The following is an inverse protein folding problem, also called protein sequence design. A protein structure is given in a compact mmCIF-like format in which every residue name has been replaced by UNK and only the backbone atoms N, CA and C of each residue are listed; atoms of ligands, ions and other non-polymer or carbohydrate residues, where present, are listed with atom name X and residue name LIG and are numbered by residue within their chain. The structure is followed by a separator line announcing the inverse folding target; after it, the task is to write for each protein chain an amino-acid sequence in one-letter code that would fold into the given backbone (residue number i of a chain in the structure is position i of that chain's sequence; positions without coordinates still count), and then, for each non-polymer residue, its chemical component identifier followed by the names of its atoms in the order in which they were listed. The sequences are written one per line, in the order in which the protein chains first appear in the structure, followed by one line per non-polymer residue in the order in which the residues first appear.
data_IF_128503589446
#
_entry.id   IF_128503589446
#
_cell.length_a   1.000
_cell.length_b   1.000
_cell.length_c   1.000
_cell.angle_alpha   90.00
_cell.angle_beta   90.00
_cell.angle_gamma   90.00
#
_symmetry.space_group_name_H-M   'P 1'
#
loop_
_entity.id
_entity.type
_entity.pdbx_description
1 polymer ?
#
# COMPACT_ATOMS: atom_id res chain seq x y z
N UNK A 1 6.43 -20.93 -25.67
CA UNK A 1 5.13 -21.04 -24.27
C UNK A 1 5.59 -21.23 -23.14
N UNK A 2 5.67 -20.78 -21.61
CA UNK A 2 5.70 -20.71 -20.56
C UNK A 2 5.55 -22.22 -19.77
N UNK A 3 6.03 -22.71 -19.42
CA UNK A 3 5.86 -24.38 -18.36
C UNK A 3 4.75 -24.07 -17.57
N UNK A 4 3.70 -25.08 -17.42
CA UNK A 4 2.54 -24.89 -16.03
C UNK A 4 3.37 -25.09 -14.93
N UNK A 5 2.49 -24.60 -13.68
CA UNK A 5 3.02 -24.53 -12.06
C UNK A 5 2.95 -26.45 -12.20
N UNK A 6 4.19 -26.92 -10.95
CA UNK A 6 3.64 -28.47 -10.90
C UNK A 6 2.80 -28.57 -9.75
N UNK A 7 1.40 -29.79 -10.06
CA UNK A 7 1.36 -30.75 -9.80
C UNK A 7 0.89 -30.54 -8.50
N UNK A 8 1.95 -30.18 -7.33
CA UNK A 8 2.06 -29.67 -6.07
C UNK A 8 1.44 -28.95 -5.30
N UNK A 9 1.22 -27.67 -6.56
CA UNK A 9 1.13 -26.61 -6.07
C UNK A 9 -0.57 -26.66 -6.26
N UNK A 10 -0.88 -27.55 -6.74
CA UNK A 10 -2.50 -27.64 -7.18
C UNK A 10 -3.37 -28.04 -6.06
N UNK A 11 -2.46 -28.85 -4.97
CA UNK A 11 -3.89 -29.17 -4.30
C UNK A 11 -4.19 -28.25 -2.80
N UNK A 12 -3.82 -26.98 -3.34
CA UNK A 12 -4.55 -26.60 -2.04
C UNK A 12 -5.52 -25.09 -1.89
N UNK A 13 -6.05 -25.35 -3.56
CA UNK A 13 -6.94 -24.20 -3.97
C UNK A 13 -8.42 -24.95 -4.07
N UNK A 14 -9.49 -24.12 -3.06
CA UNK A 14 -10.80 -24.56 -3.41
C UNK A 14 -11.54 -23.54 -4.54
N UNK A 15 -10.82 -23.53 -5.61
CA UNK A 15 -11.28 -22.39 -6.99
C UNK A 15 -10.93 -23.57 -8.19
N UNK A 16 -11.52 -23.46 -9.03
CA UNK A 16 -11.35 -24.62 -9.84
C UNK A 16 -10.61 -24.77 -11.43
N UNK A 17 -9.49 -23.41 -11.23
CA UNK A 17 -8.61 -23.23 -11.84
C UNK A 17 -6.97 -23.56 -12.71
N UNK A 18 -7.36 -23.45 -14.06
CA UNK A 18 -5.97 -23.50 -14.98
C UNK A 18 -5.76 -22.75 -16.18
N UNK A 19 -3.94 -22.19 -16.88
CA UNK A 19 -3.94 -21.19 -17.29
C UNK A 19 -4.13 -21.40 -18.63
N UNK A 20 -4.75 -22.71 -19.47
CA UNK A 20 -4.63 -22.56 -20.48
C UNK A 20 -6.23 -22.06 -21.61
N UNK A 21 -7.13 -22.17 -20.76
CA UNK A 21 -8.37 -21.74 -20.76
C UNK A 21 -8.78 -20.98 -19.77
N UNK A 22 -8.17 -20.15 -19.07
CA UNK A 22 -8.23 -19.12 -17.85
C UNK A 22 -9.53 -18.45 -17.15
N UNK A 23 -8.93 -19.17 -15.82
CA UNK A 23 -10.32 -19.06 -14.51
C UNK A 23 -9.25 -17.91 -13.85
N UNK A 24 -9.68 -16.52 -14.48
CA UNK A 24 -9.38 -15.23 -14.45
C UNK A 24 -10.97 -14.52 -13.53
N UNK A 25 -11.16 -14.29 -12.68
CA UNK A 25 -12.16 -13.62 -12.37
C UNK A 25 -11.86 -12.15 -13.06
N UNK A 26 -12.72 -11.75 -13.47
CA UNK A 26 -12.24 -10.27 -14.28
C UNK A 26 -12.72 -9.16 -12.68
N UNK A 27 -12.17 -8.47 -12.96
CA UNK A 27 -12.47 -6.49 -12.06
C UNK A 27 -13.62 -6.85 -12.07
N UNK A 28 -14.99 -5.89 -11.59
CA UNK A 28 -16.00 -5.91 -12.04
C UNK A 28 -15.97 -4.29 -12.79
N UNK A 29 -16.57 -3.94 -13.66
CA UNK A 29 -17.10 -2.72 -14.13
C UNK A 29 -16.65 -1.54 -13.30
N UNK A 30 -16.78 -1.33 -12.01
CA UNK A 30 -16.56 -0.15 -11.52
C UNK A 30 -15.33 0.21 -11.28
N UNK A 31 -14.26 -0.98 -11.38
CA UNK A 31 -12.64 -0.69 -11.08
C UNK A 31 -12.12 -0.49 -12.70
N UNK A 32 -11.73 1.02 -12.80
CA UNK A 32 -10.90 1.79 -14.00
C UNK A 32 -10.12 2.68 -13.67
N UNK A 33 -9.49 3.50 -14.49
CA UNK A 33 -8.81 4.02 -14.51
C UNK A 33 -9.68 5.43 -15.00
N UNK A 34 -9.01 6.13 -14.15
CA UNK A 34 -9.63 8.17 -14.28
C UNK A 34 -8.83 8.52 -15.24
N UNK A 35 -9.31 8.78 -15.89
CA UNK A 35 -8.62 9.95 -17.31
C UNK A 35 -9.08 11.62 -17.22
N UNK A 36 -7.83 11.86 -17.01
CA UNK A 36 -7.58 13.37 -18.06
C UNK A 36 -8.24 14.00 -16.25
N UNK A 37 -9.00 14.97 -16.63
CA UNK A 37 -10.04 15.87 -15.88
C UNK A 37 -10.37 15.17 -14.84
N UNK A 38 -10.97 13.82 -14.57
CA UNK A 38 -11.74 13.04 -13.75
C UNK A 38 -10.70 12.41 -13.02
N UNK A 39 -9.45 12.29 -13.05
CA UNK A 39 -8.23 11.75 -12.16
C UNK A 39 -8.09 13.00 -11.35
N UNK A 40 -8.09 14.48 -11.94
CA UNK A 40 -7.75 15.34 -11.08
C UNK A 40 -8.76 15.18 -9.80
N UNK A 41 -10.03 15.06 -10.19
CA UNK A 41 -11.35 15.46 -9.37
C UNK A 41 -11.28 14.35 -8.29
N UNK A 42 -10.79 12.78 -8.71
CA UNK A 42 -10.91 11.61 -8.30
C UNK A 42 -9.95 11.91 -7.10
N UNK A 43 -8.58 11.80 -7.85
CA UNK A 43 -7.75 11.97 -6.63
C UNK A 43 -7.57 13.50 -5.62
N UNK A 44 -7.95 12.83 -4.70
CA UNK A 44 -8.01 14.49 -3.85
C UNK A 44 -7.91 13.78 -2.41
N UNK A 45 -7.33 14.71 -1.31
CA UNK A 45 -7.36 14.18 -0.13
C UNK A 45 -8.75 13.37 0.64
N UNK A 46 -8.91 12.60 1.35
CA UNK A 46 -9.65 12.25 1.82
C UNK A 46 -10.71 11.12 0.94
N UNK A 47 -10.37 10.80 -0.35
CA UNK A 47 -10.93 10.04 -1.28
C UNK A 47 -10.49 8.63 -0.55
N UNK A 48 -11.64 8.01 -0.60
CA UNK A 48 -11.80 6.16 -0.01
C UNK A 48 -11.91 5.65 -1.64
N UNK A 49 -10.79 4.78 -1.92
CA UNK A 49 -11.36 3.75 -3.08
C UNK A 49 -10.95 2.74 -2.80
N UNK A 50 -10.68 1.67 -3.60
CA UNK A 50 -10.33 0.15 -3.48
C UNK A 50 -9.69 0.32 -4.75
N UNK A 51 -8.49 -0.74 -5.18
CA UNK A 51 -8.21 -1.24 -6.04
C UNK A 51 -7.41 -2.88 -5.80
N UNK A 52 -7.36 -3.16 -7.12
CA UNK A 52 -6.09 -4.61 -6.67
C UNK A 52 -4.88 -4.61 -6.70
N UNK A 53 -4.22 -4.73 -5.52
CA UNK A 53 -3.12 -4.35 -4.56
C UNK A 53 -1.97 -5.80 -4.97
N UNK A 54 -0.81 -5.87 -5.33
CA UNK A 54 -0.05 -6.67 -6.20
C UNK A 54 1.35 -6.40 -4.60
N UNK A 55 1.55 -7.59 -4.05
CA UNK A 55 3.00 -7.66 -2.97
C UNK A 55 3.73 -8.28 -3.59
N UNK A 56 4.69 -8.40 -3.52
CA UNK A 56 5.95 -9.82 -3.21
C UNK A 56 5.54 -10.56 -1.98
N UNK A 57 5.91 -12.21 -2.19
CA UNK A 57 5.66 -12.76 -1.17
C UNK A 57 7.18 -12.32 0.18
N UNK A 58 6.27 -11.98 1.35
CA UNK A 58 7.29 -11.79 2.93
C UNK A 58 6.78 -13.41 3.58
N UNK A 59 7.58 -13.76 4.21
CA UNK A 59 7.52 -15.19 4.98
C UNK A 59 6.20 -14.77 5.76
N UNK A 60 5.98 -13.57 6.29
CA UNK A 60 4.71 -13.45 6.98
C UNK A 60 3.07 -13.83 6.53
N UNK A 61 3.15 -13.51 4.94
CA UNK A 61 1.80 -13.29 4.33
C UNK A 61 1.49 -14.63 4.39
N UNK A 62 2.86 -15.58 4.01
CA UNK A 62 2.10 -17.15 3.90
C UNK A 62 1.36 -17.81 4.97
N UNK A 63 0.99 -17.21 6.03
CA UNK A 63 0.04 -17.31 7.19
C UNK A 63 -1.39 -16.67 7.67
N UNK A 64 -1.07 -15.69 6.49
CA UNK A 64 -2.12 -14.52 7.23
C UNK A 64 -3.13 -14.34 5.82
N UNK A 65 -3.34 -14.57 4.79
CA UNK A 65 -4.03 -14.52 3.54
C UNK A 65 -5.78 -14.80 4.00
N UNK A 66 -6.25 -13.70 3.22
CA UNK A 66 -7.58 -13.70 3.63
C UNK A 66 -8.62 -14.59 2.52
N UNK A 67 -9.72 -14.33 2.49
CA UNK A 67 -10.96 -15.07 1.11
C UNK A 67 -10.51 -14.28 -0.57
N UNK A 68 -9.70 -12.90 -0.03
CA UNK A 68 -9.77 -12.11 -1.18
C UNK A 68 -7.79 -11.76 -1.31
N UNK A 69 -7.31 -13.06 -1.35
CA UNK A 69 -5.78 -13.15 -1.03
C UNK A 69 -5.75 -14.45 -2.54
N UNK A 70 -5.24 -14.20 -3.57
CA UNK A 70 -4.87 -14.65 -4.59
C UNK A 70 -3.03 -14.55 -4.84
N UNK A 71 -2.36 -15.96 -5.39
CA UNK A 71 -1.09 -16.22 -5.34
C UNK A 71 -0.85 -16.13 -6.79
N UNK A 72 0.02 -15.44 -7.27
CA UNK A 72 0.38 -15.84 -9.04
C UNK A 72 2.55 -16.32 -8.97
N UNK A 73 2.39 -16.77 -9.39
CA UNK A 73 3.77 -17.36 -9.50
C UNK A 73 4.47 -15.89 -10.72
N UNK A 74 5.08 -15.22 -10.17
CA UNK A 74 6.01 -14.60 -11.00
C UNK A 74 7.09 -14.92 -12.50
N UNK A 75 6.98 -14.37 -13.01
CA UNK A 75 8.30 -15.07 -14.21
C UNK A 75 9.45 -15.03 -13.58
N UNK A 76 10.14 -14.79 -12.15
CA UNK A 76 10.98 -15.08 -11.96
C UNK A 76 11.11 -15.89 -10.77
N UNK A 77 9.78 -16.95 -10.67
CA UNK A 77 9.73 -17.86 -9.85
C UNK A 77 9.17 -17.67 -8.01
N UNK A 78 9.20 -16.12 -8.12
CA UNK A 78 9.02 -15.40 -7.04
C UNK A 78 7.01 -15.74 -6.74
N UNK A 79 6.69 -15.28 -5.12
CA UNK A 79 5.02 -15.87 -5.32
C UNK A 79 4.50 -14.17 -5.24
N UNK A 80 3.75 -13.75 -5.87
CA UNK A 80 3.00 -12.44 -5.51
C UNK A 80 1.50 -12.53 -5.23
N UNK A 81 1.48 -12.42 -4.31
CA UNK A 81 0.11 -11.98 -3.81
C UNK A 81 -0.83 -10.84 -4.14
N UNK A 82 -2.00 -11.22 -4.57
CA UNK A 82 -2.76 -10.21 -5.43
C UNK A 82 -4.16 -10.05 -4.90
N UNK A 83 -4.45 -8.85 -4.00
CA UNK A 83 -5.92 -8.73 -3.29
C UNK A 83 -6.23 -7.27 -3.74
N UNK A 84 -7.56 -7.56 -3.00
CA UNK A 84 -8.07 -5.97 -3.42
C UNK A 84 -8.37 -5.53 -1.95
N UNK A 85 -7.56 -4.32 -1.60
CA UNK A 85 -7.58 -3.39 -0.87
C UNK A 85 -8.59 -1.85 -1.12
N UNK A 86 -8.58 -1.09 0.27
CA UNK A 86 -8.93 -0.05 0.09
C UNK A 86 -8.36 0.68 0.99
N UNK A 87 -8.09 1.93 0.30
CA UNK A 87 -7.41 3.04 0.76
C UNK A 87 -8.28 4.58 0.93
N UNK A 88 -7.53 5.52 2.10
CA UNK A 88 -7.85 6.59 2.03
C UNK A 88 -6.68 7.59 1.35
N UNK A 89 -7.26 8.90 0.71
CA UNK A 89 -5.92 9.34 0.22
C UNK A 89 -5.95 10.31 1.50
N UNK A 90 -4.49 10.49 1.50
CA UNK A 90 -3.68 11.73 2.48
C UNK A 90 -3.24 12.56 2.41
N UNK A 91 -2.18 12.65 0.86
CA UNK A 91 -1.58 13.15 0.03
C UNK A 91 -1.87 13.52 -1.42
N UNK A 92 -1.69 14.60 -2.28
CA UNK A 92 -1.67 14.11 -3.76
C UNK A 92 -0.43 15.45 -4.21
N UNK A 93 0.21 14.82 -4.91
CA UNK A 93 1.03 14.86 -5.81
C UNK A 93 0.69 15.33 -7.14
N UNK A 94 0.01 16.32 -7.84
CA UNK A 94 -0.49 16.40 -9.32
C UNK A 94 0.44 16.96 -10.22
N UNK A 95 1.55 17.04 -9.92
CA UNK A 95 3.04 17.26 -10.67
C UNK A 95 3.38 15.69 -11.18
N UNK A 96 3.09 14.70 -10.67
CA UNK A 96 3.84 13.94 -10.90
C UNK A 96 2.80 12.83 -10.78
N UNK A 97 1.64 13.11 -10.70
CA UNK A 97 0.71 12.49 -10.85
C UNK A 97 0.59 11.22 -10.17
N UNK A 98 0.91 11.03 -8.51
CA UNK A 98 0.83 9.83 -7.73
C UNK A 98 -0.33 10.58 -6.46
N UNK A 99 -0.19 9.86 -4.95
CA UNK A 99 -1.04 9.89 -3.88
C UNK A 99 0.38 9.28 -3.33
N UNK A 100 -0.03 9.71 -1.96
CA UNK A 100 0.11 9.07 -1.00
C UNK A 100 -1.03 8.48 -0.13
N UNK A 101 -1.33 7.15 0.58
CA UNK A 101 -2.41 6.71 0.70
C UNK A 101 -2.44 5.67 2.15
N UNK A 102 -3.01 5.55 3.19
CA UNK A 102 -3.19 4.68 4.15
C UNK A 102 -4.32 3.96 3.86
N UNK A 103 -4.16 2.75 4.30
CA UNK A 103 -4.60 1.03 3.68
C UNK A 103 -5.84 0.80 4.80
N UNK A 104 -7.45 0.44 4.54
CA UNK A 104 -8.29 0.13 5.39
C UNK A 104 -7.83 -1.54 5.39
N UNK A 105 -8.07 -2.03 6.57
CA UNK A 105 -7.85 -3.79 6.81
C UNK A 105 -9.04 -4.07 7.58
N UNK A 106 -9.31 -5.22 7.52
CA UNK A 106 -10.23 -6.05 8.61
C UNK A 106 -9.41 -6.52 9.51
N UNK A 107 -8.26 -7.13 9.41
CA UNK A 107 -6.98 -8.25 9.73
C UNK A 107 -8.05 -9.29 9.95
N UNK A 108 -8.18 -9.76 9.08
CA UNK A 108 -9.63 -11.25 8.85
C UNK A 108 -10.55 -11.06 9.90
N UNK A 109 -11.03 -10.00 9.78
CA UNK A 109 -12.11 -9.93 11.12
C UNK A 109 -11.74 -9.67 12.32
N UNK A 110 -10.54 -9.48 12.69
CA UNK A 110 -10.11 -9.14 14.01
C UNK A 110 -9.56 -7.64 13.93
N UNK A 111 -9.80 -6.72 13.15
CA UNK A 111 -9.36 -5.29 13.58
C UNK A 111 -7.51 -5.56 14.39
N UNK A 112 -7.56 -4.45 15.06
CA UNK A 112 -6.24 -4.67 15.83
C UNK A 112 -5.54 -5.94 16.48
N UNK A 113 -6.48 -6.72 17.05
CA UNK A 113 -6.36 -7.60 17.49
C UNK A 113 -5.89 -8.86 17.55
N UNK A 114 -5.60 -8.82 15.44
CA UNK A 114 -4.59 -9.44 14.51
C UNK A 114 -3.56 -9.22 15.69
N UNK A 115 -2.70 -10.49 15.63
CA UNK A 115 -0.94 -10.48 16.04
C UNK A 115 -0.43 -9.67 15.04
N UNK A 116 0.69 -9.10 15.86
CA UNK A 116 1.54 -8.21 15.06
C UNK A 116 0.72 -6.39 14.50
N UNK A 117 -0.64 -6.35 14.35
CA UNK A 117 -0.96 -4.97 14.76
C UNK A 117 -0.47 -4.23 15.92
N UNK A 118 -0.02 -3.26 15.68
CA UNK A 118 0.20 -1.90 16.49
C UNK A 118 -0.78 -1.38 16.92
N UNK A 119 -1.68 -1.43 17.78
CA UNK A 119 -3.18 -0.70 17.55
C UNK A 119 -2.78 1.01 17.85
N UNK A 120 -2.09 1.58 18.34
CA UNK A 120 -2.03 2.95 18.44
C UNK A 120 -1.69 3.77 16.97
N UNK A 121 -1.37 3.16 16.14
CA UNK A 121 -1.47 3.70 14.89
C UNK A 121 -2.44 3.30 14.25
N UNK A 122 -3.68 3.48 14.58
CA UNK A 122 -4.88 2.78 13.97
C UNK A 122 -6.04 3.49 14.85
N UNK A 123 -7.13 3.75 13.56
CA UNK A 123 -8.33 4.09 14.02
C UNK A 123 -9.47 3.54 13.28
N UNK A 124 -10.72 3.29 13.73
CA UNK A 124 -12.13 2.45 12.81
C UNK A 124 -12.56 3.88 12.45
N UNK A 125 -12.74 3.03 11.00
CA UNK A 125 -13.54 3.76 9.70
C UNK A 125 -15.04 3.00 9.72
N UNK A 126 -16.00 3.62 9.32
CA UNK A 126 -17.63 3.42 9.34
C UNK A 126 -17.66 4.53 7.97
N UNK A 127 -19.23 3.73 7.75
CA UNK A 127 -19.99 4.29 6.48
C UNK A 127 -20.96 5.12 7.51
N UNK A 128 -21.57 6.77 6.72
CA UNK A 128 -22.60 7.45 6.96
C UNK A 128 -23.49 6.94 6.93
N UNK A 129 -24.80 6.61 7.91
CA UNK A 129 -26.11 5.73 8.23
C UNK A 129 -25.69 4.46 8.99
N UNK A 130 -24.32 4.04 9.50
CA UNK A 130 -23.89 3.39 10.71
C UNK A 130 -23.09 3.63 11.90
N UNK A 131 -23.15 3.24 12.68
CA UNK A 131 -22.35 3.33 14.00
C UNK A 131 -20.57 2.80 13.50
N UNK A 132 -20.20 3.99 14.77
CA UNK A 132 -18.91 3.45 15.14
C UNK A 132 -18.72 1.96 15.72
N UNK A 133 -17.91 1.37 15.34
CA UNK A 133 -17.66 0.06 16.35
C UNK A 133 -16.42 -0.74 16.41
N UNK A 134 -16.00 -0.87 17.71
CA UNK A 134 -14.71 -0.75 18.00
C UNK A 134 -14.67 -2.64 19.07
N UNK A 135 -14.04 -3.73 18.89
CA UNK A 135 -13.77 -5.06 19.43
C UNK A 135 -13.03 -4.87 20.66
N UNK A 136 -13.96 -5.98 21.47
CA UNK A 136 -13.70 -5.60 23.16
C UNK A 136 -11.74 -5.62 22.52
N UNK A 137 -11.33 -5.34 23.20
CA UNK A 137 -9.89 -5.37 23.71
C UNK A 137 -9.13 -4.36 22.92
N UNK A 138 -9.40 -3.69 21.91
CA UNK A 138 -8.60 -3.17 20.73
C UNK A 138 -8.24 -1.31 21.98
N UNK A 139 -9.01 -0.68 22.65
CA UNK A 139 -8.50 0.28 23.07
C UNK A 139 -7.65 -0.28 24.30
N UNK A 140 -7.65 -1.35 24.99
CA UNK A 140 -6.28 -1.77 25.74
C UNK A 140 -5.15 -2.24 25.32
N UNK A 141 -5.29 -2.56 23.96
CA UNK A 141 -4.20 -2.83 22.89
C UNK A 141 -3.48 -1.53 22.51
N UNK A 142 -4.19 -0.35 22.91
CA UNK A 142 -3.58 0.83 22.98
C UNK A 142 -4.10 1.50 21.66
N UNK A 143 -4.89 1.15 20.81
CA UNK A 143 -5.76 2.01 20.47
C UNK A 143 -6.58 2.80 20.66
N UNK A 144 -6.07 4.65 20.61
CA UNK A 144 -6.73 5.84 21.28
C UNK A 144 -7.09 6.95 19.93
N UNK A 145 -7.41 6.82 18.29
CA UNK A 145 -7.59 7.12 17.86
C UNK A 145 -9.43 7.62 17.78
N UNK A 146 -9.94 8.50 17.80
CA UNK A 146 -11.26 9.00 17.22
C UNK A 146 -11.91 7.72 15.91
N UNK A 147 -13.00 7.18 15.79
CA UNK A 147 -13.74 6.76 14.24
C UNK A 147 -13.35 8.00 13.42
N UNK A 148 -13.34 7.59 12.23
CA UNK A 148 -13.46 8.49 11.23
C UNK A 148 -14.15 7.66 9.97
N UNK A 149 -15.47 8.85 9.74
CA UNK A 149 -16.83 8.43 8.86
C UNK A 149 -16.26 8.83 7.54
N UNK A 150 -17.27 7.87 6.68
CA UNK A 150 -16.99 7.68 5.32
C UNK A 150 -18.53 7.97 4.62
N UNK A 151 -19.13 9.53 3.70
CA UNK A 151 -19.68 9.10 2.97
C UNK A 151 -19.60 8.35 2.05
N UNK A 152 -20.70 7.42 2.06
CA UNK A 152 -19.93 6.48 0.73
C UNK A 152 -20.85 6.92 -0.97
N UNK A 153 -20.38 6.64 -1.94
CA UNK A 153 -20.53 7.54 -3.00
C UNK A 153 -21.86 6.23 -3.64
N UNK A 154 -21.95 4.66 -3.25
CA UNK A 154 -22.98 4.21 -3.78
C UNK A 154 -24.04 3.89 -2.30
N UNK A 155 -24.95 4.23 -2.14
CA UNK A 155 -25.91 3.46 -0.66
C UNK A 155 -25.83 1.89 -0.33
N UNK A 156 -25.42 1.31 -1.58
CA UNK A 156 -25.25 0.03 -1.08
C UNK A 156 -23.87 -0.53 -0.67
N UNK A 157 -22.94 0.57 -0.72
CA UNK A 157 -21.58 0.29 -0.32
C UNK A 157 -21.62 -0.33 1.18
N UNK A 158 -20.83 -1.59 0.78
CA UNK A 158 -20.95 -2.59 2.51
C UNK A 158 -18.97 -2.45 2.73
N UNK A 159 -19.18 -2.11 4.57
CA UNK A 159 -18.29 -1.74 5.33
C UNK A 159 -17.99 -2.58 6.22
N UNK A 160 -17.41 -3.57 6.37
CA UNK A 160 -17.07 -4.42 7.66
C UNK A 160 -17.06 -3.68 8.68
N UNK A 161 -17.87 -3.75 9.99
CA UNK A 161 -17.32 -2.86 11.50
C UNK A 161 -16.22 -2.95 11.88
N UNK A 162 -15.20 -4.24 11.23
CA UNK A 162 -14.22 -4.51 11.70
C UNK A 162 -12.68 -3.60 11.07
N UNK A 163 -12.98 -2.83 10.12
CA UNK A 163 -12.54 -1.84 8.91
C UNK A 163 -11.64 -0.81 10.14
N UNK A 164 -10.20 -1.29 9.79
CA UNK A 164 -9.07 -0.27 10.70
C UNK A 164 -8.56 0.45 9.84
N UNK A 165 -8.31 1.88 8.94
CA UNK A 165 -7.53 2.26 8.83
C UNK A 165 -6.13 2.59 9.81
N UNK A 166 -4.90 2.48 8.80
CA UNK A 166 -3.72 2.45 9.38
C UNK A 166 -3.05 3.72 9.04
N UNK A 167 -3.06 4.17 9.79
CA UNK A 167 -2.05 5.80 9.68
C UNK A 167 -0.22 5.58 9.74
N UNK A 168 0.25 4.48 10.05
CA UNK A 168 1.57 4.11 10.22
C UNK A 168 2.30 3.47 9.05
N UNK A 169 1.27 3.43 7.81
CA UNK A 169 2.11 2.80 7.08
C UNK A 169 1.51 3.53 5.35
N UNK A 170 2.21 4.14 4.91
CA UNK A 170 1.92 4.96 3.73
C UNK A 170 1.80 4.13 2.32
N UNK A 171 1.23 4.12 1.29
CA UNK A 171 1.43 3.38 -0.16
C UNK A 171 1.16 4.74 -1.29
N UNK A 172 2.71 4.55 -2.05
CA UNK A 172 2.80 5.40 -2.63
C UNK A 172 1.57 4.94 -4.32
N UNK A 173 0.69 5.66 -4.44
CA UNK A 173 -0.25 5.06 -5.61
C UNK A 173 -0.16 5.73 -7.01
N UNK A 174 -0.19 5.37 -8.00
CA UNK A 174 -0.29 6.06 -9.49
C UNK A 174 -1.50 6.28 -9.94
N UNK A 175 -1.75 7.26 -10.92
CA UNK A 175 -3.22 7.40 -10.93
C UNK A 175 -3.52 6.77 -11.99
N UNK A 176 -3.15 6.05 -12.94
CA UNK A 176 -2.85 5.28 -13.71
C UNK A 176 -3.17 3.67 -13.43
N UNK A 177 -4.13 3.85 -12.40
CA UNK A 177 -4.69 2.54 -11.96
C UNK A 177 -6.06 2.49 -11.54
N UNK A 178 -6.35 0.97 -12.09
CA UNK A 178 -7.73 0.62 -11.68
C UNK A 178 -8.61 0.72 -10.57
N UNK A 179 -9.43 1.69 -10.52
CA UNK A 179 -9.83 2.24 -8.69
C UNK A 179 -11.04 1.83 -8.83
N UNK A 180 -11.58 2.07 -8.05
CA UNK A 180 -13.05 1.36 -7.94
C UNK A 180 -13.67 2.67 -6.61
N UNK A 181 -14.82 3.41 -6.79
CA UNK A 181 -14.89 4.60 -5.91
C UNK A 181 -15.91 4.04 -5.03
N UNK A 182 -15.42 4.19 -3.66
CA UNK A 182 -16.08 3.95 -2.06
C UNK A 182 -16.94 4.66 -1.43
N UNK A 183 -15.90 6.31 -1.39
CA UNK A 183 -16.95 7.20 -0.98
C UNK A 183 -15.76 8.50 -0.70
N UNK A 184 -15.91 9.49 0.25
CA UNK A 184 -15.01 10.49 0.73
C UNK A 184 -15.29 10.77 1.88
N UNK A 185 -14.40 10.59 2.57
CA UNK A 185 -13.68 10.94 3.96
C UNK A 185 -14.77 12.33 4.81
N UNK A 186 -15.94 11.81 5.48
CA UNK A 186 -16.47 13.25 6.00
C UNK A 186 -16.10 14.52 5.91
N UNK A 187 -16.83 15.62 5.94
CA UNK A 187 -15.58 16.61 6.11
C UNK A 187 -15.25 16.83 7.41
N UNK A 188 -16.38 17.23 8.81
CA UNK A 188 -15.80 16.94 10.08
C UNK A 188 -14.48 16.26 10.27
N UNK A 189 -14.59 14.89 9.85
CA UNK A 189 -13.41 14.23 10.01
C UNK A 189 -12.06 14.90 9.20
N UNK A 190 -12.04 15.11 8.20
CA UNK A 190 -10.86 15.48 7.22
C UNK A 190 -9.55 15.52 8.04
N UNK A 191 -10.10 17.18 9.06
CA UNK A 191 -8.92 17.50 9.85
C UNK A 191 -8.53 16.80 10.87
N UNK A 192 -9.26 15.37 11.22
CA UNK A 192 -8.97 14.31 12.12
C UNK A 192 -7.85 13.29 11.30
N UNK A 193 -8.43 13.08 10.13
CA UNK A 193 -7.32 11.57 9.25
C UNK A 193 -6.28 12.28 9.21
N UNK A 194 -6.22 14.02 8.87
CA UNK A 194 -4.68 14.39 8.23
C UNK A 194 -3.37 14.56 9.84
N UNK A 195 -4.33 14.55 10.85
CA UNK A 195 -3.65 14.92 11.87
C UNK A 195 -3.01 13.77 12.76
N UNK A 196 -3.64 12.46 12.49
CA UNK A 196 -3.21 11.25 12.89
C UNK A 196 -2.74 10.77 11.54
N UNK A 197 -2.61 10.85 10.44
CA UNK A 197 -1.79 10.19 9.63
C UNK A 197 -0.89 11.35 9.95
N UNK A 198 -0.31 12.61 10.14
CA UNK A 198 0.68 13.40 10.75
C UNK A 198 1.82 13.12 11.83
N UNK A 199 0.89 12.46 12.74
CA UNK A 199 1.45 11.80 13.78
C UNK A 199 2.50 10.74 14.11
N UNK A 200 2.06 9.88 12.97
CA UNK A 200 2.71 8.88 12.50
C UNK A 200 3.14 8.70 11.71
N UNK A 201 4.04 9.62 11.06
CA UNK A 201 5.00 9.89 9.99
C UNK A 201 6.42 10.42 10.82
N UNK A 202 6.12 11.00 11.91
CA UNK A 202 7.63 11.17 12.58
C UNK A 202 8.01 9.76 13.92
N UNK A 203 7.41 8.43 13.53
CA UNK A 203 7.68 7.68 14.52
C UNK A 203 8.40 6.63 13.85
N UNK A 204 9.41 6.23 14.77
CA UNK A 204 10.17 5.14 14.40
C UNK A 204 11.25 4.93 12.91
N UNK A 205 11.52 6.01 12.77
CA UNK A 205 12.94 6.37 11.60
C UNK A 205 13.88 6.46 12.44
N UNK A 206 14.89 5.79 12.34
CA UNK A 206 16.18 5.61 12.68
C UNK A 206 16.90 7.72 12.45
N UNK A 207 17.49 8.11 14.02
CA UNK A 207 18.34 9.22 13.32
C UNK A 207 19.13 8.78 12.60
N UNK A 208 19.31 9.33 11.12
CA UNK A 208 21.19 9.77 10.56
C UNK A 208 21.34 10.45 11.64
N UNK A 209 22.75 9.08 12.14
CA UNK A 209 23.85 9.30 12.85
C UNK A 209 24.47 9.65 12.58
N UNK A 210 25.21 10.70 12.11
CA UNK A 210 26.74 10.66 10.89
C UNK A 210 27.84 10.45 11.45
N UNK A 211 27.63 10.18 13.11
CA UNK A 211 29.04 9.82 13.38
C UNK A 211 29.42 7.93 13.61
N UNK A 212 28.38 7.45 13.29
CA UNK A 212 28.01 5.81 12.80
C UNK A 212 28.72 5.52 11.77
N UNK A 213 29.05 6.42 10.45
CA UNK A 213 30.05 6.54 9.58
C UNK A 213 30.91 5.36 9.98
N UNK A 214 31.34 4.17 9.11
CA UNK A 214 32.62 3.80 9.12
C UNK A 214 33.67 4.23 8.29
N UNK A 215 33.56 5.48 8.25
CA UNK A 215 34.38 6.49 7.21
C UNK A 215 35.27 7.18 7.86
N UNK A 216 35.14 7.51 9.22
CA UNK A 216 35.84 8.11 9.97
C UNK A 216 37.21 7.58 9.95
N UNK A 217 37.69 6.51 9.23
CA UNK A 217 39.30 6.38 9.12
C UNK A 217 40.25 6.80 8.54
N UNK A 218 39.47 6.86 7.26
CA UNK A 218 40.30 7.51 5.79
C UNK A 218 41.22 9.21 6.18
N UNK A 219 41.91 8.99 7.05
CA UNK A 219 43.07 10.18 7.07
C UNK A 219 43.21 10.91 5.09
N UNK A 220 42.95 12.03 5.42
CA UNK A 220 43.63 12.51 3.71
C UNK A 220 44.65 12.26 2.90
N UNK A 221 44.86 11.20 2.80
CA UNK A 221 45.75 10.98 1.40
C UNK A 221 45.44 11.06 0.20
N UNK A 222 46.13 12.15 -0.10
CA UNK A 222 47.09 12.96 -1.41
C UNK A 222 46.01 11.77 -2.36
N UNK A 223 45.03 12.14 -3.03
CA UNK A 223 44.42 11.92 -4.44
C UNK A 223 45.32 11.60 -5.33
N UNK A 224 45.63 9.95 -5.83
CA UNK A 224 46.14 10.56 -7.24
C UNK A 224 45.69 10.85 -8.17
N UNK A 225 46.39 11.24 -8.88
CA UNK A 225 46.19 12.26 -9.80
C UNK A 225 45.78 11.54 -11.18
N UNK A 226 44.90 11.24 -11.44
CA UNK A 226 44.23 10.33 -12.86
C UNK A 226 43.75 10.86 -13.81
N UNK A 227 43.49 11.96 -13.70
CA UNK A 227 42.85 13.19 -14.74
C UNK A 227 43.66 14.30 -14.79
N UNK A 228 44.74 13.56 -15.80
CA UNK A 228 45.70 14.45 -16.80
C UNK A 228 46.64 13.54 -17.63
N UNK A 229 45.75 12.78 -18.53
CA UNK A 229 46.58 12.98 -19.23
C UNK A 229 45.66 12.25 -21.34
N UNK A 230 45.20 12.97 -21.68
CA UNK A 230 44.20 13.16 -22.93
C UNK A 230 44.86 14.50 -23.76
N UNK A 231 46.00 14.51 -24.14
CA UNK A 231 46.79 15.27 -24.79
C UNK A 231 47.90 14.96 -25.19
N UNK A 232 48.19 14.02 -25.99
CA UNK A 232 49.61 14.17 -26.81
C UNK A 232 50.05 13.18 -27.97
N UNK A 233 50.32 13.17 -29.07
CA UNK A 233 50.69 11.84 -29.32
C UNK A 233 49.68 11.35 -30.43
N UNK A 234 49.33 11.92 -31.33
CA UNK A 234 49.12 11.57 -33.07
C UNK A 234 49.77 12.91 -33.88
N UNK A 235 51.09 12.43 -33.80
CA UNK A 235 51.95 13.42 -35.17
C UNK A 235 53.45 12.50 -34.83
N UNK A 236 53.86 12.24 -35.71
CA UNK A 236 54.34 11.65 -37.13
C UNK A 236 55.42 11.36 -37.02
N UNK A 237 55.37 10.53 -38.48
CA UNK A 237 56.39 10.02 -39.12
C UNK A 237 56.17 8.16 -39.33
N UNK A 238 56.26 7.77 -40.88
CA UNK A 238 56.83 8.13 -42.00
C UNK A 238 55.54 8.27 -43.30
#
# INVERSE_FOLDING_TARGET
MAPAAPDNVRAQIQFPGTPLLGWYERLDNSYRVRERREAHEFFKTGRVFAMLWAESASATMIRGGTENTAVTIGRFQEEVYSQIRRFVVVKVNRQRHFIYACAISTYGKRGTLKRGCNASEHTAVYLEGSNPYTLQGEWERGMTKDPIMITPTNPQEFMEPTSRLRCGRIYSIEWNVKVKDIGMVATHDRTKLLQYFSEEQENGFDVDDPESSPYQGYSHTTMPNCYQQQNSYHRHGQ
#
